data_IF_467926837504
#
_entry.id   IF_467926837504
#
_cell.length_a   1.000
_cell.length_b   1.000
_cell.length_c   1.000
_cell.angle_alpha   90.00
_cell.angle_beta   90.00
_cell.angle_gamma   90.00
#
_symmetry.space_group_name_H-M   'P 1'
#
loop_
_entity.id
_entity.type
_entity.pdbx_description
1 polymer ?
#
# COMPACT_ATOMS: atom_id res chain seq x y z
N UNK A 1 -9.89 22.91 -15.57
CA UNK A 1 -9.52 22.07 -13.95
C UNK A 1 -10.73 22.26 -13.57
N UNK A 2 -11.05 21.29 -12.18
CA UNK A 2 -12.01 21.51 -11.38
C UNK A 2 -11.54 22.69 -10.28
N UNK A 3 -12.05 23.68 -10.34
CA UNK A 3 -12.48 24.55 -9.29
C UNK A 3 -12.61 23.84 -8.10
N UNK A 4 -11.80 23.22 -7.49
CA UNK A 4 -11.65 22.43 -6.12
C UNK A 4 -11.47 23.39 -5.12
N UNK A 5 -12.00 23.66 -4.04
CA UNK A 5 -11.27 24.31 -2.73
C UNK A 5 -9.88 23.41 -2.11
N UNK A 6 -9.15 23.83 -1.37
CA UNK A 6 -7.83 23.09 -0.75
C UNK A 6 -8.77 21.98 0.17
N UNK A 7 -10.04 22.50 1.01
CA UNK A 7 -10.00 21.32 1.94
C UNK A 7 -10.89 19.92 1.15
N UNK A 8 -11.50 20.60 -0.42
CA UNK A 8 -12.11 19.41 -0.94
C UNK A 8 -11.10 18.53 -1.89
N UNK A 9 -10.07 19.49 -1.95
CA UNK A 9 -8.94 18.40 -2.02
C UNK A 9 -8.25 17.07 -1.24
N UNK A 10 -8.28 17.96 -0.35
CA UNK A 10 -7.53 17.35 1.35
C UNK A 10 -8.74 16.29 1.76
N UNK A 11 -10.09 16.48 1.12
CA UNK A 11 -11.36 15.47 1.52
C UNK A 11 -11.02 14.10 0.79
N UNK A 12 -10.49 14.66 -1.01
CA UNK A 12 -10.48 13.62 -1.48
C UNK A 12 -9.55 12.22 -1.78
N UNK A 13 -7.76 13.06 -0.92
CA UNK A 13 -6.63 12.71 -0.28
C UNK A 13 -7.48 11.84 0.98
N UNK A 14 -8.03 12.04 1.84
CA UNK A 14 -8.10 11.25 2.71
C UNK A 14 -8.87 10.26 3.21
N UNK A 15 -9.76 10.32 1.79
CA UNK A 15 -10.64 9.27 1.58
C UNK A 15 -10.66 8.27 0.99
N UNK A 16 -9.18 8.26 -0.24
CA UNK A 16 -8.28 7.48 -0.76
C UNK A 16 -8.29 6.17 -0.19
N UNK A 17 -7.58 6.37 1.00
CA UNK A 17 -7.12 5.10 1.87
C UNK A 17 -7.75 4.16 2.77
N UNK A 18 -8.86 4.94 2.91
CA UNK A 18 -10.40 3.94 3.28
C UNK A 18 -10.58 3.48 1.96
N UNK A 19 -10.79 3.66 1.40
CA UNK A 19 -11.77 2.90 -0.37
C UNK A 19 -10.54 2.02 -0.35
N UNK A 20 -9.23 2.07 -0.51
CA UNK A 20 -8.40 0.84 -0.83
C UNK A 20 -8.87 -0.43 0.26
N UNK A 21 -8.67 0.00 1.81
CA UNK A 21 -8.95 -0.68 2.85
C UNK A 21 -9.93 -1.65 2.37
N UNK A 22 -11.48 -0.97 1.75
CA UNK A 22 -12.47 -1.67 2.12
C UNK A 22 -12.61 -2.51 0.78
N UNK A 23 -12.12 -1.64 -0.41
CA UNK A 23 -11.82 -2.87 -1.42
C UNK A 23 -10.50 -4.26 -0.99
N UNK A 24 -9.72 -4.15 -0.35
CA UNK A 24 -8.38 -4.85 0.26
C UNK A 24 -9.65 -6.35 1.42
N UNK A 25 -10.15 -5.39 1.99
CA UNK A 25 -11.56 -6.29 2.72
C UNK A 25 -12.32 -7.19 1.80
N UNK A 26 -13.07 -6.69 1.22
CA UNK A 26 -13.65 -7.67 -0.03
C UNK A 26 -12.70 -8.05 -0.74
N UNK A 27 -11.94 -8.11 -1.41
CA UNK A 27 -10.94 -9.41 -1.74
C UNK A 27 -10.32 -10.12 -0.82
N UNK A 28 -10.33 -10.04 0.49
CA UNK A 28 -9.92 -11.20 1.07
C UNK A 28 -11.41 -11.27 1.54
N UNK A 29 -13.17 -11.25 1.42
CA UNK A 29 -14.10 -12.15 1.74
C UNK A 29 -14.26 -12.90 0.75
N UNK A 30 -13.58 -12.48 -0.61
CA UNK A 30 -14.25 -13.99 -1.89
C UNK A 30 -13.26 -14.78 -1.51
N UNK A 31 -12.40 -14.84 -0.72
CA UNK A 31 -11.45 -16.05 -0.86
C UNK A 31 -11.67 -16.92 0.16
N UNK A 32 -11.43 -18.17 -0.06
CA UNK A 32 -11.54 -19.26 0.76
C UNK A 32 -10.90 -19.13 1.96
N UNK A 33 -11.41 -19.56 3.22
CA UNK A 33 -10.81 -19.86 4.31
C UNK A 33 -9.24 -20.00 4.62
N UNK A 34 -8.87 -20.82 4.17
CA UNK A 34 -7.69 -20.99 4.53
C UNK A 34 -6.46 -19.64 3.64
N UNK A 35 -7.04 -19.69 2.53
CA UNK A 35 -6.38 -18.68 1.49
C UNK A 35 -6.77 -17.45 2.45
N UNK A 36 -8.02 -16.97 2.90
CA UNK A 36 -7.91 -15.62 3.49
C UNK A 36 -7.20 -15.32 4.95
N UNK A 37 -7.20 -16.57 5.58
CA UNK A 37 -5.98 -16.41 6.83
C UNK A 37 -4.37 -15.59 6.09
N UNK A 38 -4.18 -16.54 5.07
CA UNK A 38 -2.58 -16.94 4.72
C UNK A 38 -2.71 -14.91 4.10
N UNK A 39 -3.68 -14.59 3.38
CA UNK A 39 -3.47 -13.12 2.43
C UNK A 39 -4.19 -12.36 3.75
N UNK A 40 -4.71 -12.78 4.54
CA UNK A 40 -4.81 -11.84 5.78
C UNK A 40 -3.67 -11.38 6.59
N UNK A 41 -2.78 -12.44 6.88
CA UNK A 41 -1.84 -12.12 7.72
C UNK A 41 -0.19 -11.64 6.80
N UNK A 42 -0.39 -11.90 5.45
CA UNK A 42 0.80 -11.31 4.49
C UNK A 42 0.24 -9.52 4.73
N UNK A 43 -1.26 -9.07 4.60
CA UNK A 43 -1.11 -7.38 4.38
C UNK A 43 -1.21 -7.25 6.16
N UNK A 44 -1.59 -7.77 6.61
CA UNK A 44 -1.11 -7.40 8.53
C UNK A 44 0.51 -7.33 8.63
N UNK A 45 1.36 -8.23 8.05
CA UNK A 45 2.80 -8.33 7.71
C UNK A 45 3.13 -7.17 7.43
N UNK A 46 2.74 -6.75 6.00
CA UNK A 46 2.88 -5.45 5.42
C UNK A 46 2.58 -4.08 5.69
N UNK A 47 1.34 -4.21 6.60
CA UNK A 47 1.05 -3.10 7.50
C UNK A 47 2.17 -2.79 8.88
N UNK A 48 2.39 -3.99 9.27
CA UNK A 48 3.46 -3.95 10.39
C UNK A 48 5.45 -3.28 10.07
N UNK A 49 5.75 -3.86 8.46
CA UNK A 49 6.87 -3.44 7.77
C UNK A 49 6.29 -1.80 7.80
N UNK A 50 5.06 -0.81 7.21
CA UNK A 50 4.83 0.51 7.16
C UNK A 50 5.62 1.24 8.41
N UNK A 51 4.67 1.16 9.56
CA UNK A 51 4.94 1.40 10.86
C UNK A 51 6.04 1.06 11.32
N UNK A 52 6.82 -0.08 11.59
CA UNK A 52 8.15 -0.45 12.28
C UNK A 52 9.10 0.09 11.13
N UNK A 53 8.81 0.52 9.74
CA UNK A 53 9.57 1.61 9.12
C UNK A 53 9.73 2.77 9.22
N UNK A 54 8.30 3.22 9.71
CA UNK A 54 8.18 4.83 10.39
C UNK A 54 9.04 4.97 11.17
N UNK A 55 9.14 3.65 12.70
CA UNK A 55 9.60 4.21 13.79
C UNK A 55 11.19 3.82 13.69
N UNK A 56 11.70 2.99 12.69
CA UNK A 56 13.16 2.83 12.42
C UNK A 56 13.32 4.25 12.26
N UNK A 57 12.89 4.71 11.07
CA UNK A 57 13.16 6.42 10.31
C UNK A 57 13.02 7.78 11.42
N UNK A 58 12.04 7.53 12.67
CA UNK A 58 12.13 8.25 13.46
C UNK A 58 13.46 8.07 14.66
N UNK A 59 13.58 7.01 14.51
CA UNK A 59 14.96 6.50 15.70
C UNK A 59 16.37 7.31 14.88
N UNK A 60 16.61 6.63 13.55
CA UNK A 60 17.64 6.41 12.88
C UNK A 60 17.76 7.77 12.04
N UNK A 61 16.68 8.57 11.85
CA UNK A 61 16.75 9.97 10.74
C UNK A 61 17.57 9.62 9.28
N UNK A 62 16.71 8.29 8.97
CA UNK A 62 17.28 8.04 7.52
C UNK A 62 16.52 8.74 6.58
N UNK A 63 15.58 9.17 6.07
CA UNK A 63 14.80 9.98 5.73
C UNK A 63 15.36 11.87 5.68
N UNK A 64 15.55 12.37 7.16
CA UNK A 64 15.55 13.29 7.43
C UNK A 64 17.04 13.86 7.36
N UNK A 65 18.48 12.58 7.20
CA UNK A 65 19.53 12.71 6.57
C UNK A 65 19.84 13.00 5.26
N UNK A 66 18.35 12.74 4.10
CA UNK A 66 18.74 13.55 3.04
C UNK A 66 17.76 14.55 2.65
N UNK A 67 17.15 15.44 3.97
CA UNK A 67 16.58 16.61 3.99
C UNK A 67 14.89 16.52 3.20
N UNK A 68 14.42 15.17 3.75
CA UNK A 68 13.43 14.18 2.98
C UNK A 68 12.38 13.77 4.24
N UNK A 69 11.54 13.44 4.38
CA UNK A 69 11.03 12.87 4.81
C UNK A 69 10.03 11.22 4.52
N UNK A 70 9.52 10.33 5.46
CA UNK A 70 8.95 9.10 5.00
C UNK A 70 7.60 9.22 5.23
N UNK A 71 6.76 8.94 3.79
CA UNK A 71 5.67 9.38 3.73
C UNK A 71 4.88 8.26 3.87
N UNK A 72 4.44 8.02 5.33
CA UNK A 72 3.31 7.20 5.74
C UNK A 72 2.26 6.89 5.17
N UNK A 73 1.46 8.27 4.30
CA UNK A 73 0.46 8.04 3.56
C UNK A 73 0.56 7.32 2.21
N UNK A 74 2.33 7.51 1.73
CA UNK A 74 2.38 6.36 0.31
C UNK A 74 2.23 5.16 1.15
N UNK A 75 2.91 4.94 1.87
CA UNK A 75 3.40 3.31 2.24
C UNK A 75 2.46 2.42 2.54
N UNK A 76 1.07 2.89 3.59
CA UNK A 76 0.11 2.62 3.60
C UNK A 76 -0.65 2.20 2.28
N UNK A 77 -0.93 3.41 1.50
CA UNK A 77 -1.47 3.06 -0.06
C UNK A 77 -0.73 1.88 -1.13
N UNK A 78 0.41 1.91 -0.58
CA UNK A 78 1.12 1.32 -1.69
C UNK A 78 1.00 -0.17 -0.83
N UNK A 79 0.78 -0.56 0.28
CA UNK A 79 0.70 -1.88 1.09
C UNK A 79 -0.68 -2.33 0.27
N UNK A 80 -1.71 -1.60 0.72
CA UNK A 80 -3.09 -1.99 -0.20
C UNK A 80 -3.29 -2.24 -1.65
N UNK A 81 -2.26 -1.03 -2.44
CA UNK A 81 -2.34 -1.46 -3.63
C UNK A 81 -1.66 -2.64 -4.39
N UNK A 82 -0.98 -2.88 -3.70
CA UNK A 82 0.05 -4.50 -3.80
C UNK A 82 -0.82 -5.38 -3.87
N UNK A 83 -1.49 -5.68 -2.01
CA UNK A 83 -2.38 -6.33 -1.82
C UNK A 83 -3.61 -6.45 -3.13
N UNK A 84 -4.05 -5.40 -3.64
CA UNK A 84 -4.85 -5.54 -4.94
C UNK A 84 -4.48 -6.30 -6.09
N UNK A 85 -3.49 -5.34 -6.34
CA UNK A 85 -2.46 -5.93 -7.26
C UNK A 85 -2.58 -7.26 -7.93
N UNK A 86 -2.12 -8.02 -6.96
CA UNK A 86 -2.10 -9.15 -6.39
C UNK A 86 -3.09 -10.46 -6.69
N UNK A 87 -4.15 -9.88 -6.51
CA UNK A 87 -5.40 -10.52 -6.39
C UNK A 87 -6.48 -9.85 -7.62
N UNK A 88 -5.84 -8.98 -8.63
CA UNK A 88 -7.20 -8.81 -9.89
C UNK A 88 -6.46 -9.03 -10.99
N UNK A 89 -7.02 -9.09 -12.34
CA UNK A 89 -6.28 -9.21 -13.51
C UNK A 89 -5.93 -7.84 -14.24
N UNK A 90 -5.23 -7.95 -15.34
CA UNK A 90 -4.31 -7.10 -16.02
C UNK A 90 -5.30 -5.84 -16.00
N UNK A 91 -6.56 -5.46 -16.42
CA UNK A 91 -6.91 -4.09 -16.56
C UNK A 91 -7.51 -3.19 -14.98
N UNK A 92 -7.48 -4.07 -13.70
CA UNK A 92 -7.77 -3.97 -12.39
C UNK A 92 -6.13 -3.34 -11.84
N UNK A 93 -4.88 -4.31 -12.70
CA UNK A 93 -3.64 -3.80 -11.57
C UNK A 93 -3.81 -2.29 -12.78
N UNK A 94 -3.81 -2.33 -13.96
CA UNK A 94 -3.74 -0.97 -14.48
C UNK A 94 -4.28 0.26 -13.75
N UNK A 95 -5.70 -0.13 -13.38
CA UNK A 95 -6.52 1.01 -12.04
C UNK A 95 -5.80 1.33 -10.92
N UNK A 96 -5.45 -0.15 -10.83
CA UNK A 96 -4.78 0.11 -9.31
C UNK A 96 -3.66 1.05 -9.07
N UNK A 97 -2.58 0.84 -10.01
CA UNK A 97 -1.36 1.15 -9.71
C UNK A 97 -1.87 2.56 -10.27
N UNK A 98 -1.94 3.09 -11.64
CA UNK A 98 -3.32 4.54 -12.01
C UNK A 98 -3.80 5.06 -11.07
N UNK A 99 -4.39 4.85 -10.00
CA UNK A 99 -5.24 5.59 -8.89
C UNK A 99 -3.93 5.69 -7.61
N UNK A 100 -2.53 5.07 -7.95
CA UNK A 100 -1.78 5.44 -6.86
C UNK A 100 -0.93 6.55 -7.45
N UNK A 101 -0.25 6.51 -8.63
CA UNK A 101 0.08 7.45 -9.04
C UNK A 101 -0.61 9.01 -9.34
N UNK A 102 -2.01 9.22 -9.67
CA UNK A 102 -2.74 10.00 -9.15
C UNK A 102 -2.64 10.24 -7.88
N UNK A 103 -2.90 9.52 -6.47
CA UNK A 103 -2.98 9.71 -5.21
C UNK A 103 -1.59 10.55 -4.87
N UNK A 104 -0.34 10.12 -5.25
CA UNK A 104 0.95 10.77 -5.53
C UNK A 104 0.80 11.88 -5.70
N UNK A 105 0.20 12.51 -7.10
CA UNK A 105 0.41 13.65 -7.61
C UNK A 105 -0.45 14.40 -6.86
N UNK A 106 -1.54 13.63 -6.42
CA UNK A 106 -2.63 14.48 -5.16
C UNK A 106 -1.91 15.19 -4.05
N UNK A 107 -0.86 14.01 -3.42
CA UNK A 107 -0.15 14.86 -2.44
C UNK A 107 0.68 15.54 -2.27
N UNK A 108 1.38 15.70 -3.63
CA UNK A 108 2.27 16.63 -4.16
C UNK A 108 1.81 17.97 -3.74
N UNK A 109 0.19 17.57 -4.67
CA UNK A 109 -0.45 19.34 -5.04
C UNK A 109 -0.55 19.57 -3.73
N UNK A 110 -1.44 18.85 -2.71
CA UNK A 110 -1.49 19.25 -1.21
C UNK A 110 -0.36 19.95 -0.60
N UNK A 111 0.66 20.34 -1.01
CA UNK A 111 1.98 20.03 -0.36
C UNK A 111 2.33 19.16 0.82
N UNK A 112 1.54 17.50 0.81
CA UNK A 112 1.82 16.70 1.95
C UNK A 112 2.96 16.56 1.99
N UNK A 113 3.47 16.08 0.80
CA UNK A 113 4.49 15.29 0.66
C UNK A 113 5.54 16.17 -0.74
N UNK A 114 7.24 15.32 -0.93
CA UNK A 114 7.64 16.07 -1.72
C UNK A 114 7.91 14.56 -2.78
N UNK A 115 8.05 14.60 -4.07
CA UNK A 115 8.17 13.65 -4.99
C UNK A 115 9.11 12.28 -4.11
N UNK A 116 10.54 13.13 -3.59
CA UNK A 116 11.42 12.56 -3.05
C UNK A 116 10.90 11.46 -2.11
N UNK A 117 10.28 12.29 -1.22
CA UNK A 117 9.37 11.57 -0.18
C UNK A 117 9.19 10.44 -0.37
N UNK A 118 8.03 10.58 -1.23
CA UNK A 118 7.10 9.40 -1.97
C UNK A 118 7.79 8.52 -2.68
N UNK A 119 8.76 8.82 -3.42
CA UNK A 119 9.40 7.95 -4.06
C UNK A 119 10.19 7.02 -3.58
N UNK A 120 11.06 7.58 -2.54
CA UNK A 120 11.89 6.68 -2.16
C UNK A 120 11.24 5.71 -0.80
N UNK A 121 10.21 6.45 -0.13
CA UNK A 121 9.36 5.25 0.43
C UNK A 121 8.93 4.46 -0.13
N UNK A 122 8.19 4.35 -1.62
CA UNK A 122 8.23 3.10 -2.51
C UNK A 122 9.45 2.04 -2.79
N UNK A 123 10.26 3.10 -3.28
CA UNK A 123 11.15 2.23 -3.85
C UNK A 123 12.42 0.80 -2.44
N UNK A 124 11.92 2.00 -1.30
CA UNK A 124 12.43 1.03 0.19
C UNK A 124 11.11 -0.02 0.27
N UNK A 125 9.92 0.52 0.29
CA UNK A 125 8.88 -0.57 1.22
C UNK A 125 8.70 -1.85 -0.17
N UNK A 126 8.31 -1.72 -1.42
CA UNK A 126 7.95 -2.43 -2.54
C UNK A 126 8.69 -3.39 -2.37
N UNK A 127 9.96 -4.08 -2.30
CA UNK A 127 11.16 -4.68 -2.24
C UNK A 127 10.40 -5.65 -1.04
N UNK A 128 9.90 -5.52 -0.09
CA UNK A 128 9.99 -5.69 1.32
C UNK A 128 8.81 -6.49 1.65
N UNK A 129 7.51 -5.78 0.43
CA UNK A 129 6.45 -6.17 0.18
C UNK A 129 6.38 -7.41 -0.64
N UNK A 130 6.88 -7.43 -1.42
CA UNK A 130 7.09 -8.73 -2.60
C UNK A 130 7.70 -9.68 -2.03
N UNK A 131 8.81 -9.50 -1.34
CA UNK A 131 9.34 -10.31 -0.37
C UNK A 131 8.32 -11.68 0.62
N UNK A 132 7.46 -10.51 1.21
CA UNK A 132 6.57 -11.20 1.98
C UNK A 132 5.42 -11.67 1.02
N UNK A 133 5.12 -11.24 0.62
CA UNK A 133 4.15 -11.82 -0.43
C UNK A 133 4.24 -13.20 -1.30
N UNK A 134 5.70 -12.91 -1.48
CA UNK A 134 6.16 -14.64 -2.06
C UNK A 134 6.28 -15.27 -0.99
N UNK A 135 6.70 -15.27 0.20
CA UNK A 135 6.62 -16.07 1.50
C UNK A 135 5.21 -16.76 1.68
N UNK A 136 4.53 -15.89 1.66
CA UNK A 136 2.92 -16.05 1.86
C UNK A 136 2.11 -16.73 1.04
N UNK A 137 2.91 -17.08 -0.67
CA UNK A 137 2.19 -17.47 -1.87
C UNK A 137 2.62 -18.55 -1.69
N UNK A 138 4.14 -19.17 -1.60
CA UNK A 138 4.28 -20.12 -1.15
C UNK A 138 3.29 -21.12 -0.11
N UNK A 139 3.19 -20.80 1.16
CA UNK A 139 2.31 -21.65 2.12
C UNK A 139 0.78 -21.90 1.92
N UNK A 140 0.19 -20.85 0.92
CA UNK A 140 -1.04 -20.82 0.16
C UNK A 140 -1.11 -21.93 -0.85
N UNK A 141 -0.23 -22.06 -1.53
CA UNK A 141 -0.03 -23.17 -2.54
C UNK A 141 0.00 -24.54 -1.83
N UNK A 142 0.79 -24.89 -0.43
CA UNK A 142 0.90 -26.01 0.34
C UNK A 142 -0.32 -26.36 1.02
N UNK A 143 -1.25 -25.09 1.68
CA UNK A 143 -2.43 -25.31 2.24
C UNK A 143 -3.67 -25.78 0.66
N UNK A 144 -3.65 -25.34 -0.17
CA UNK A 144 -4.31 -25.43 -1.19
C UNK A 144 -4.39 -27.74 -1.61
N UNK A 145 -3.05 -28.18 -1.67
CA UNK A 145 -2.56 -29.16 -2.22
C UNK A 145 -3.04 -30.22 -0.79
N UNK A 146 -3.56 -29.58 0.13
CA UNK A 146 -4.00 -30.35 1.39
C UNK A 146 -5.66 -30.82 1.42
N UNK A 147 -6.24 -29.95 0.93
CA UNK A 147 -7.54 -30.13 0.57
C UNK A 147 -8.07 -30.36 -0.33
N UNK A 148 -7.23 -30.77 -1.61
CA UNK A 148 -7.65 -32.17 -2.92
C UNK A 148 -7.50 -33.47 -2.41
#
# INVERSE_FOLDING_TARGET
MLNLTFQQWALIADIYTPLLALWSVRLLLQEATPLRKISFTALMVTICIVYGSRFMDEWLGIWPAFKSDYSTHTAVALALVVHIVIKVGLWGRLVAVGSLLAYLQLMNHQQYHTYLDMVSTVIYLLPLFWVSWLHFATSAKEASRRVD
#
